data_IF_247414029217
#
_entry.id   IF_247414029217
#
_cell.length_a   1.000
_cell.length_b   1.000
_cell.length_c   1.000
_cell.angle_alpha   90.00
_cell.angle_beta   90.00
_cell.angle_gamma   90.00
#
_symmetry.space_group_name_H-M   'P 1'
#
loop_
_entity.id
_entity.type
_entity.pdbx_description
1 polymer ?
#
# COMPACT_ATOMS: atom_id res chain seq x y z
N UNK A 1 -13.43 -13.71 33.59
CA UNK A 1 -11.90 -12.68 32.77
C UNK A 1 -12.65 -11.81 31.98
N UNK A 2 -12.41 -10.58 32.36
CA UNK A 2 -12.48 -9.49 31.53
C UNK A 2 -13.57 -9.25 30.19
N UNK A 3 -14.75 -8.63 30.48
CA UNK A 3 -15.52 -8.49 29.79
C UNK A 3 -15.25 -6.68 29.34
N UNK A 4 -14.38 -6.69 28.35
CA UNK A 4 -13.85 -5.31 27.60
C UNK A 4 -13.23 -5.55 26.42
N UNK A 5 -13.09 -4.30 26.33
CA UNK A 5 -12.15 -4.22 24.27
C UNK A 5 -11.07 -4.67 24.14
N UNK A 6 -10.23 -4.77 25.17
CA UNK A 6 -8.84 -5.28 25.23
C UNK A 6 -8.66 -6.69 24.91
N UNK A 7 -7.49 -7.26 24.48
CA UNK A 7 -7.02 -8.79 24.10
C UNK A 7 -6.36 -9.12 25.36
N UNK A 8 -6.82 -10.15 26.03
CA UNK A 8 -5.42 -10.39 27.25
C UNK A 8 -4.78 -11.91 26.47
N UNK A 9 -3.37 -12.24 27.15
CA UNK A 9 -3.21 -13.93 27.02
C UNK A 9 -2.59 -14.00 28.38
N UNK A 10 -2.60 -15.64 28.79
CA UNK A 10 -2.12 -15.85 30.16
C UNK A 10 -0.73 -16.75 29.80
N UNK A 11 0.19 -16.51 30.44
CA UNK A 11 1.36 -17.54 30.33
C UNK A 11 1.51 -18.45 31.22
N UNK A 12 2.16 -19.62 31.02
CA UNK A 12 2.51 -21.10 31.72
C UNK A 12 2.87 -20.29 33.37
N UNK A 13 2.82 -19.11 33.37
CA UNK A 13 2.83 -18.90 35.01
C UNK A 13 2.02 -18.32 35.89
N UNK A 14 0.86 -18.42 34.49
CA UNK A 14 -0.35 -17.59 35.09
C UNK A 14 -0.01 -15.89 35.18
N UNK A 15 0.76 -14.89 35.08
CA UNK A 15 0.60 -13.77 34.29
C UNK A 15 -0.06 -13.76 33.16
N UNK A 16 -0.89 -12.25 33.11
CA UNK A 16 -1.86 -11.95 32.59
C UNK A 16 -0.76 -10.66 31.21
N UNK A 17 -0.77 -10.92 29.88
CA UNK A 17 -0.40 -9.94 28.62
C UNK A 17 -1.28 -9.58 28.02
N UNK A 18 -1.02 -8.14 28.09
CA UNK A 18 -1.94 -7.37 27.05
C UNK A 18 -1.56 -7.52 25.23
N UNK A 19 -2.34 -8.27 24.53
CA UNK A 19 -2.22 -8.40 23.04
C UNK A 19 -2.91 -6.96 22.52
N UNK A 20 -1.94 -6.32 21.60
CA UNK A 20 -2.48 -5.36 20.71
C UNK A 20 -2.52 -5.71 19.15
N UNK A 21 -3.67 -5.63 19.06
CA UNK A 21 -3.85 -6.29 17.53
C UNK A 21 -3.92 -5.24 16.71
N UNK A 22 -3.06 -5.46 15.63
CA UNK A 22 -2.87 -4.87 14.28
C UNK A 22 -3.58 -5.22 13.17
N UNK A 23 -4.64 -3.93 12.60
CA UNK A 23 -5.25 -4.60 10.93
C UNK A 23 -4.36 -4.14 10.13
N UNK A 24 -4.69 -4.88 8.99
CA UNK A 24 -3.77 -4.53 8.27
C UNK A 24 -4.80 -5.09 6.80
N UNK A 25 -4.69 -4.80 5.26
CA UNK A 25 -5.07 -5.17 4.28
C UNK A 25 -4.33 -6.85 3.45
N UNK A 26 -4.76 -7.91 3.48
CA UNK A 26 -4.36 -9.11 2.83
C UNK A 26 -3.49 -8.36 1.64
N UNK A 27 -2.98 -7.31 0.98
CA UNK A 27 -1.55 -7.28 -0.08
C UNK A 27 -0.63 -7.62 0.71
N UNK A 28 0.12 -8.12 -0.09
CA UNK A 28 1.94 -8.34 -0.12
C UNK A 28 2.41 -6.83 0.83
N UNK A 29 2.08 -6.18 0.11
CA UNK A 29 3.12 -4.77 0.47
C UNK A 29 2.39 -3.75 2.04
N UNK A 30 1.18 -4.00 2.39
CA UNK A 30 0.29 -4.08 3.22
C UNK A 30 0.81 -4.76 4.54
N UNK A 31 1.24 -6.14 4.34
CA UNK A 31 1.90 -6.82 5.55
C UNK A 31 3.21 -6.81 5.94
N UNK A 32 4.07 -6.19 4.71
CA UNK A 32 5.56 -5.99 4.85
C UNK A 32 5.32 -4.20 5.75
N UNK A 33 4.26 -3.43 5.43
CA UNK A 33 4.04 -2.38 6.27
C UNK A 33 4.29 -2.81 7.31
N UNK A 34 3.07 -3.38 7.68
CA UNK A 34 2.69 -3.61 9.26
C UNK A 34 3.45 -4.33 9.68
N UNK A 35 4.37 -5.84 9.05
CA UNK A 35 5.09 -6.20 10.13
C UNK A 35 6.67 -4.92 10.43
N UNK A 36 7.17 -4.14 9.47
CA UNK A 36 7.99 -3.24 9.84
C UNK A 36 7.43 -2.28 11.06
N UNK A 37 6.15 -2.13 11.09
CA UNK A 37 5.95 -1.46 12.68
C UNK A 37 5.73 -2.46 13.02
N UNK A 38 5.53 -3.90 13.57
CA UNK A 38 5.72 -4.63 14.67
C UNK A 38 6.56 -4.98 15.19
N UNK A 39 7.35 -5.26 14.11
CA UNK A 39 9.29 -5.20 14.51
C UNK A 39 9.13 -3.77 15.38
N UNK A 40 9.36 -2.60 15.08
CA UNK A 40 9.41 -1.16 15.73
C UNK A 40 8.90 -1.27 17.00
N UNK A 41 7.87 -1.80 17.10
CA UNK A 41 6.65 -2.13 18.56
C UNK A 41 7.92 -3.48 19.42
N UNK A 42 7.84 -4.01 19.26
CA UNK A 42 8.38 -5.19 19.66
C UNK A 42 9.64 -4.63 20.00
N UNK A 43 10.83 -3.87 19.25
CA UNK A 43 12.45 -3.32 19.83
C UNK A 43 11.92 -2.03 20.65
N UNK A 44 10.84 -1.66 20.77
CA UNK A 44 11.09 -0.39 21.99
C UNK A 44 9.94 -1.48 22.86
N UNK A 45 9.17 -2.48 22.66
CA UNK A 45 8.44 -2.72 24.11
C UNK A 45 8.52 -4.38 23.76
N UNK A 46 9.31 -4.72 24.32
CA UNK A 46 9.71 -6.37 23.99
C UNK A 46 8.72 -7.30 24.73
N UNK A 47 7.93 -6.47 25.83
CA UNK A 47 6.76 -7.29 27.06
C UNK A 47 5.53 -7.95 25.49
N UNK A 48 5.33 -6.65 24.55
CA UNK A 48 4.54 -6.37 24.61
C UNK A 48 3.70 -7.96 23.22
N UNK A 49 2.60 -8.22 23.79
CA UNK A 49 2.28 -9.33 22.26
C UNK A 49 1.44 -8.84 21.42
N UNK A 50 2.20 -8.70 20.10
CA UNK A 50 1.52 -8.05 18.78
C UNK A 50 0.73 -9.41 17.86
N UNK A 51 -0.89 -9.45 17.55
CA UNK A 51 -1.36 -9.98 16.65
C UNK A 51 -1.59 -9.12 15.51
N UNK A 52 -1.04 -9.52 14.41
CA UNK A 52 -1.16 -9.43 12.78
C UNK A 52 -3.08 -9.46 12.63
N UNK A 53 -4.26 -8.53 12.24
CA UNK A 53 -5.64 -8.94 11.77
C UNK A 53 -5.32 -8.75 10.33
N UNK A 54 -5.26 -9.38 9.47
CA UNK A 54 -5.53 -9.74 8.09
C UNK A 54 -6.83 -9.69 7.64
N UNK A 55 -7.19 -8.26 6.81
CA UNK A 55 -8.55 -7.84 6.65
C UNK A 55 -8.75 -8.01 4.69
N UNK A 56 -9.67 -8.25 4.35
CA UNK A 56 -10.11 -7.81 2.48
C UNK A 56 -10.76 -6.50 2.92
N UNK A 57 -10.77 -5.58 1.53
CA UNK A 57 -11.11 -4.51 1.76
C UNK A 57 -11.88 -4.23 0.48
N UNK A 58 -13.09 -3.69 -0.05
CA UNK A 58 -13.68 -3.23 -1.25
C UNK A 58 -12.20 -2.95 -2.33
N UNK A 59 -12.01 -2.42 -2.30
CA UNK A 59 -10.63 -1.89 -3.24
C UNK A 59 -9.74 -3.12 -3.57
N UNK A 60 -10.02 -3.88 -2.97
CA UNK A 60 -9.49 -5.72 -2.91
C UNK A 60 -9.87 -6.44 -4.41
N UNK A 61 -11.17 -6.25 -3.80
CA UNK A 61 -12.46 -6.95 -4.61
C UNK A 61 -12.71 -5.82 -5.90
N UNK A 62 -12.92 -4.59 -6.20
CA UNK A 62 -13.14 -4.04 -7.33
C UNK A 62 -11.73 -3.81 -8.35
N UNK A 63 -11.08 -4.68 -9.01
CA UNK A 63 -10.47 -4.32 -10.16
C UNK A 63 -10.79 -3.79 -11.34
N UNK A 64 -12.00 -3.78 -11.18
CA UNK A 64 -12.60 -3.82 -13.46
C UNK A 64 -12.92 -2.26 -13.14
N UNK A 65 -13.04 -1.51 -12.87
CA UNK A 65 -13.83 -0.20 -13.09
C UNK A 65 -12.25 0.62 -12.23
N UNK A 66 -12.41 1.87 -13.21
CA UNK A 66 -11.61 2.91 -13.05
C UNK A 66 -11.48 3.66 -11.64
N UNK A 67 -10.35 4.09 -11.04
CA UNK A 67 -10.43 4.75 -9.15
C UNK A 67 -11.14 6.15 -9.68
N UNK A 68 -10.85 7.15 -10.48
CA UNK A 68 -11.87 7.86 -10.53
C UNK A 68 -13.01 7.80 -11.02
N UNK A 69 -13.86 6.82 -11.42
CA UNK A 69 -15.16 6.52 -11.83
C UNK A 69 -15.67 5.86 -9.79
N UNK A 70 -15.16 5.42 -9.38
CA UNK A 70 -15.51 4.36 -8.03
C UNK A 70 -16.17 5.79 -7.10
N UNK A 71 -16.06 6.88 -7.03
CA UNK A 71 -16.68 8.20 -6.21
C UNK A 71 -16.00 7.98 -4.92
N UNK A 72 -15.85 6.73 -4.41
CA UNK A 72 -15.74 6.61 -2.78
C UNK A 72 -13.99 6.69 -2.36
N UNK A 73 -13.97 7.70 -1.18
CA UNK A 73 -12.21 8.17 -0.86
C UNK A 73 -12.01 7.27 0.18
N UNK A 74 -12.87 6.49 0.71
CA UNK A 74 -12.26 5.26 1.25
C UNK A 74 -12.24 3.89 1.06
N UNK A 75 -12.14 3.53 -0.20
CA UNK A 75 -12.13 2.06 -0.70
C UNK A 75 -11.39 1.17 -0.03
N UNK A 76 -10.04 1.38 0.59
CA UNK A 76 -9.23 0.72 1.06
C UNK A 76 -8.87 0.99 2.63
N UNK A 77 -10.09 1.44 2.87
CA UNK A 77 -9.76 2.01 4.58
C UNK A 77 -10.72 1.65 5.21
N UNK A 78 -11.82 1.74 4.80
CA UNK A 78 -13.26 2.05 5.68
C UNK A 78 -13.29 0.37 6.32
N UNK A 79 -13.06 -0.71 5.89
CA UNK A 79 -13.43 -2.02 6.68
C UNK A 79 -12.40 -1.79 7.92
N UNK A 80 -11.12 -1.55 7.80
CA UNK A 80 -10.40 -1.33 9.28
C UNK A 80 -10.82 -0.78 10.11
N UNK A 81 -11.00 0.68 9.24
CA UNK A 81 -11.84 1.96 10.31
C UNK A 81 -13.18 1.04 10.99
N UNK A 82 -13.77 0.63 10.67
CA UNK A 82 -14.82 -0.24 11.01
C UNK A 82 -14.56 -1.09 12.25
N UNK A 83 -13.23 -2.24 11.89
CA UNK A 83 -12.73 -3.14 12.57
C UNK A 83 -11.97 -2.02 13.86
N UNK A 84 -11.64 -1.26 13.77
CA UNK A 84 -11.23 -0.46 15.10
C UNK A 84 -12.40 0.08 15.49
N UNK A 85 -14.04 0.75 14.86
CA UNK A 85 -14.77 1.33 16.21
C UNK A 85 -15.43 -0.02 16.82
N UNK A 86 -15.07 -1.41 15.89
CA UNK A 86 -15.61 -2.51 16.63
C UNK A 86 -14.73 -3.53 17.94
N UNK A 87 -13.59 -2.12 17.80
CA UNK A 87 -12.78 -3.01 18.96
C UNK A 87 -12.26 -4.37 18.46
N UNK A 88 -12.51 -4.91 17.14
CA UNK A 88 -11.87 -5.83 16.91
C UNK A 88 -10.30 -5.54 16.77
N UNK A 89 -9.60 -4.63 16.29
CA UNK A 89 -8.16 -4.54 16.08
C UNK A 89 -7.98 -2.94 17.00
N UNK A 90 -7.15 -2.96 17.24
CA UNK A 90 -6.47 -1.79 17.87
C UNK A 90 -5.66 -0.72 17.36
N UNK A 91 -4.86 -1.02 16.30
CA UNK A 91 -4.40 0.13 15.44
C UNK A 91 -4.20 -0.39 13.80
N UNK A 92 -4.63 -0.12 12.87
CA UNK A 92 -4.16 -0.03 11.82
C UNK A 92 -2.76 0.51 11.14
N UNK A 93 -2.13 0.07 10.07
CA UNK A 93 -1.31 0.16 9.56
C UNK A 93 -1.64 0.94 8.02
N UNK A 94 -1.36 2.00 7.21
CA UNK A 94 -1.68 2.51 6.04
C UNK A 94 -0.49 3.03 5.88
N UNK A 95 -0.20 3.18 4.13
CA UNK A 95 0.31 3.99 3.19
C UNK A 95 -0.33 5.26 3.58
N UNK A 96 0.68 6.28 3.93
CA UNK A 96 -0.09 7.85 4.28
C UNK A 96 -0.87 8.42 2.96
N UNK A 97 -0.51 8.24 2.08
CA UNK A 97 -1.25 8.56 1.00
C UNK A 97 -1.90 8.17 0.47
N UNK A 98 -2.18 7.03 1.32
CA UNK A 98 -4.06 6.49 1.32
C UNK A 98 -5.43 6.82 1.58
N UNK A 99 -4.80 7.43 2.95
CA UNK A 99 -5.35 8.33 3.90
C UNK A 99 -6.36 9.53 3.07
N UNK A 100 -7.11 9.43 3.68
CA UNK A 100 -8.25 11.10 3.52
C UNK A 100 -7.43 11.84 4.12
N UNK A 101 -7.58 13.42 3.48
CA UNK A 101 -7.10 14.43 4.88
C UNK A 101 -8.05 14.96 5.73
N UNK A 102 -9.04 14.46 5.81
CA UNK A 102 -9.99 14.48 7.40
C UNK A 102 -10.63 13.37 7.72
N UNK A 103 -10.19 12.65 8.50
CA UNK A 103 -10.59 11.29 9.47
C UNK A 103 -11.97 11.47 9.94
N UNK A 104 -12.97 10.04 9.55
CA UNK A 104 -13.86 10.73 10.60
C UNK A 104 -13.97 10.99 11.66
N UNK A 105 -14.84 11.38 13.03
CA UNK A 105 -15.19 10.97 14.23
C UNK A 105 -14.26 9.76 14.78
N UNK A 106 -14.04 10.09 15.70
CA UNK A 106 -12.82 8.71 16.58
C UNK A 106 -11.64 8.10 16.37
N UNK A 107 -11.81 8.58 15.25
CA UNK A 107 -10.21 8.51 14.50
C UNK A 107 -8.88 9.28 14.37
N UNK A 108 -8.04 8.57 14.31
CA UNK A 108 -6.41 9.77 14.47
C UNK A 108 -5.23 9.27 13.62
N UNK A 109 -4.58 9.76 13.19
CA UNK A 109 -3.19 9.32 12.80
C UNK A 109 -2.33 9.36 13.64
N UNK A 110 -1.91 7.94 14.81
CA UNK A 110 -1.37 8.29 16.27
C UNK A 110 0.11 8.42 16.08
N UNK A 111 0.46 7.96 14.83
CA UNK A 111 2.16 7.74 14.08
C UNK A 111 2.25 7.90 12.52
N UNK A 112 3.06 8.88 12.56
CA UNK A 112 4.07 8.76 10.94
C UNK A 112 5.67 8.44 11.17
N UNK A 113 5.65 7.33 10.59
CA UNK A 113 7.05 6.67 10.57
C UNK A 113 8.02 7.32 9.66
N UNK A 114 9.53 7.14 9.97
CA UNK A 114 10.41 8.07 9.13
C UNK A 114 10.63 7.26 7.78
N UNK A 115 10.12 8.46 6.50
CA UNK A 115 9.62 8.86 5.26
C UNK A 115 11.49 7.59 4.37
N UNK A 116 10.25 6.84 3.74
CA UNK A 116 10.98 6.16 2.65
C UNK A 116 11.28 7.18 1.72
N UNK A 117 12.15 6.46 0.69
CA UNK A 117 12.61 7.15 -0.67
C UNK A 117 10.77 7.74 -1.32
N UNK A 118 10.49 9.53 -1.40
CA UNK A 118 9.22 10.07 -1.87
C UNK A 118 8.48 10.09 -3.52
N UNK A 119 9.93 9.55 -4.38
CA UNK A 119 9.91 9.83 -5.82
C UNK A 119 9.27 8.79 -6.12
N UNK A 120 8.42 8.89 -7.31
CA UNK A 120 8.06 8.26 -8.29
C UNK A 120 9.34 7.45 -9.18
N UNK A 121 9.28 6.15 -9.66
CA UNK A 121 10.03 5.46 -10.34
C UNK A 121 9.47 4.88 -11.59
N UNK A 122 10.58 4.94 -12.63
CA UNK A 122 10.36 4.44 -14.06
C UNK A 122 10.39 2.61 -13.59
N UNK A 123 9.61 2.12 -14.04
CA UNK A 123 9.93 0.51 -14.32
C UNK A 123 9.69 0.29 -15.74
N UNK A 124 10.74 -0.24 -16.42
CA UNK A 124 10.95 -0.60 -18.14
C UNK A 124 10.57 -1.97 -18.39
N UNK A 125 10.29 -1.97 -19.26
CA UNK A 125 9.55 -3.37 -20.24
C UNK A 125 11.38 -3.92 -20.35
N UNK A 126 11.50 -5.20 -20.23
CA UNK A 126 12.71 -6.09 -20.24
C UNK A 126 13.67 -5.46 -21.70
N UNK A 127 12.74 -5.26 -22.79
CA UNK A 127 13.47 -5.11 -24.11
C UNK A 127 13.72 -3.59 -24.01
N UNK A 128 13.20 -2.74 -23.21
CA UNK A 128 13.73 -1.20 -22.66
C UNK A 128 14.56 -0.97 -22.35
N UNK A 129 15.19 -2.10 -21.51
CA UNK A 129 16.19 -2.32 -19.99
C UNK A 129 17.25 -0.85 -20.46
N UNK A 130 17.81 -0.50 -19.38
CA UNK A 130 19.31 1.03 -19.72
C UNK A 130 18.20 2.15 -20.16
N UNK A 131 17.03 1.81 -20.67
CA UNK A 131 16.59 3.55 -21.31
C UNK A 131 16.30 4.72 -20.42
N UNK A 132 15.63 5.99 -20.56
CA UNK A 132 15.30 6.49 -19.98
C UNK A 132 13.99 6.86 -20.77
N UNK A 133 12.99 7.55 -20.06
CA UNK A 133 11.49 7.70 -20.53
C UNK A 133 11.85 8.92 -21.93
N UNK A 134 12.53 9.71 -21.87
CA UNK A 134 13.28 10.22 -23.22
C UNK A 134 13.63 9.58 -24.47
N UNK A 135 14.75 8.12 -24.02
CA UNK A 135 14.96 7.65 -25.10
C UNK A 135 14.31 6.79 -25.88
N UNK A 136 12.71 6.51 -25.42
CA UNK A 136 11.93 5.94 -25.55
C UNK A 136 11.26 5.95 -27.03
N UNK A 137 10.90 5.43 -28.09
CA UNK A 137 10.44 5.30 -29.28
C UNK A 137 8.97 6.28 -28.88
N UNK A 138 8.63 7.16 -29.94
CA UNK A 138 7.33 7.70 -29.76
C UNK A 138 6.34 7.39 -29.92
N UNK A 139 5.13 7.13 -29.27
CA UNK A 139 4.14 6.54 -29.29
C UNK A 139 4.38 5.18 -28.31
N UNK A 140 5.70 5.05 -27.19
CA UNK A 140 5.58 4.24 -26.44
C UNK A 140 4.63 4.10 -25.45
N UNK A 141 3.81 3.06 -24.83
CA UNK A 141 2.83 3.17 -23.88
C UNK A 141 3.95 3.11 -22.51
N UNK A 142 3.38 4.14 -21.89
CA UNK A 142 3.48 4.09 -20.08
C UNK A 142 2.23 4.21 -19.44
N UNK A 143 1.95 2.68 -18.32
CA UNK A 143 1.05 2.45 -17.75
C UNK A 143 1.23 3.26 -16.27
N UNK A 144 0.16 4.24 -16.14
CA UNK A 144 -0.37 4.69 -14.44
C UNK A 144 -1.81 5.19 -14.78
N UNK A 145 -2.12 4.43 -13.63
CA UNK A 145 -3.55 4.97 -13.48
C UNK A 145 -3.54 6.13 -12.39
N UNK A 146 -2.40 6.88 -11.87
CA UNK A 146 -2.72 8.44 -11.31
C UNK A 146 -3.23 9.11 -12.17
N UNK A 147 -3.92 9.92 -12.25
CA UNK A 147 -3.60 11.32 -12.93
C UNK A 147 -2.84 12.39 -12.78
N UNK A 148 -2.28 12.28 -11.76
CA UNK A 148 -1.29 13.15 -10.83
C UNK A 148 0.43 12.59 -11.61
N UNK A 149 0.39 11.49 -11.84
CA UNK A 149 1.44 10.84 -12.84
C UNK A 149 1.41 11.37 -13.80
N UNK A 150 -0.24 11.13 -14.56
CA UNK A 150 0.12 11.53 -15.94
C UNK A 150 -0.29 12.62 -16.51
N UNK A 151 -1.18 13.53 -15.78
CA UNK A 151 -0.41 15.48 -16.22
C UNK A 151 0.92 15.77 -16.40
N UNK A 152 1.31 15.60 -15.04
CA UNK A 152 2.70 16.01 -15.56
C UNK A 152 4.13 14.91 -16.25
N UNK A 153 3.74 13.78 -16.44
CA UNK A 153 4.34 12.96 -17.30
C UNK A 153 3.96 13.56 -18.99
N UNK A 154 2.39 13.78 -19.39
CA UNK A 154 2.08 14.17 -20.59
C UNK A 154 2.80 15.45 -20.45
N UNK A 155 2.69 17.05 -19.87
CA UNK A 155 3.26 17.94 -20.27
C UNK A 155 4.77 17.61 -20.09
N UNK A 156 5.80 16.74 -19.93
CA UNK A 156 6.84 16.75 -20.21
C UNK A 156 7.29 15.52 -21.27
N UNK A 157 6.53 14.64 -21.68
CA UNK A 157 7.03 14.05 -22.57
C UNK A 157 5.95 13.70 -23.62
N UNK A 158 5.35 14.23 -24.33
CA UNK A 158 4.56 14.75 -25.24
C UNK A 158 4.05 14.01 -26.51
N UNK A 159 5.93 13.43 -26.52
CA UNK A 159 5.40 11.91 -27.96
C UNK A 159 5.39 10.82 -27.41
N UNK A 160 5.43 10.53 -25.99
CA UNK A 160 4.82 9.31 -24.91
C UNK A 160 3.26 8.86 -24.62
N UNK A 161 2.63 7.97 -25.09
CA UNK A 161 1.47 7.73 -24.67
C UNK A 161 1.04 7.49 -23.68
N UNK A 162 0.35 7.65 -22.88
CA UNK A 162 -0.60 7.27 -21.11
C UNK A 162 -1.51 6.14 -21.42
N UNK A 163 -1.58 4.89 -20.61
CA UNK A 163 -2.83 4.19 -20.54
C UNK A 163 -2.60 3.43 -19.02
N UNK A 164 -3.76 4.01 -18.26
CA UNK A 164 -4.41 2.61 -17.28
C UNK A 164 -3.72 1.41 -16.95
N UNK A 165 -2.97 0.79 -15.88
CA UNK A 165 -2.79 -0.19 -15.55
C UNK A 165 -3.42 -0.66 -14.01
N UNK A 166 -4.08 -1.38 -14.07
CA UNK A 166 -4.91 -1.89 -12.89
C UNK A 166 -4.23 -3.14 -11.99
N UNK A 167 -3.98 -3.40 -10.65
CA UNK A 167 -3.69 -4.41 -10.17
C UNK A 167 -3.07 -3.80 -9.17
N UNK A 168 -2.64 -4.91 -7.71
CA UNK A 168 -1.81 -4.20 -7.11
C UNK A 168 -0.04 -4.41 -7.23
N UNK A 169 1.04 -4.32 -7.47
CA UNK A 169 2.57 -3.99 -7.82
C UNK A 169 2.83 -5.18 -8.00
N UNK A 170 2.58 -6.83 -7.86
CA UNK A 170 2.88 -7.82 -8.49
C UNK A 170 1.96 -7.86 -9.80
N UNK A 171 0.85 -7.91 -9.95
CA UNK A 171 0.23 -7.83 -10.94
C UNK A 171 0.72 -6.85 -12.42
N UNK A 172 1.22 -5.58 -11.52
CA UNK A 172 1.46 -4.64 -12.59
C UNK A 172 2.99 -4.68 -13.45
N UNK A 173 3.78 -5.42 -12.37
CA UNK A 173 5.00 -5.95 -12.72
C UNK A 173 4.70 -7.03 -13.60
N UNK A 174 3.81 -7.75 -13.81
CA UNK A 174 3.67 -9.38 -14.62
C UNK A 174 3.15 -8.60 -15.76
N UNK A 175 1.75 -7.79 -15.57
CA UNK A 175 1.58 -7.37 -17.06
C UNK A 175 2.79 -6.49 -17.42
N UNK A 176 3.23 -6.08 -17.03
CA UNK A 176 4.96 -5.12 -17.50
C UNK A 176 5.76 -6.11 -18.32
N UNK A 177 5.71 -7.26 -17.62
CA UNK A 177 6.90 -8.07 -17.65
C UNK A 177 6.78 -9.13 -19.15
N UNK A 178 4.79 -9.73 -19.07
CA UNK A 178 4.57 -10.88 -20.18
C UNK A 178 3.34 -10.21 -21.20
N UNK A 179 3.61 -8.79 -21.24
CA UNK A 179 2.37 -8.42 -22.52
C UNK A 179 3.16 -6.86 -22.67
N UNK A 180 3.41 -6.89 -24.49
CA UNK A 180 3.95 -5.66 -25.31
C UNK A 180 2.77 -4.67 -24.75
N UNK A 181 1.95 -4.28 -24.11
CA UNK A 181 0.75 -3.41 -23.60
C UNK A 181 1.25 -2.13 -23.07
N UNK A 182 2.99 -2.14 -22.60
CA UNK A 182 3.22 -0.99 -22.17
C UNK A 182 5.05 -1.04 -21.72
N UNK A 183 5.46 0.04 -22.70
CA UNK A 183 6.89 -0.06 -22.72
C UNK A 183 7.67 0.17 -21.24
N UNK A 184 7.13 1.06 -20.24
CA UNK A 184 7.22 1.29 -19.06
C UNK A 184 6.01 1.61 -18.00
N UNK A 185 6.13 1.42 -16.68
CA UNK A 185 5.35 1.87 -15.84
C UNK A 185 5.62 2.44 -15.01
N UNK A 186 4.80 3.44 -13.86
CA UNK A 186 5.12 4.34 -13.44
C UNK A 186 5.00 4.07 -11.20
N UNK A 187 5.75 3.74 -10.62
CA UNK A 187 5.33 2.92 -9.34
C UNK A 187 6.00 4.30 -8.65
N UNK A 188 5.86 3.51 -7.16
CA UNK A 188 6.59 4.80 -6.06
C UNK A 188 7.58 3.55 -5.48
N UNK A 189 8.77 4.31 -5.80
CA UNK A 189 9.93 3.36 -5.06
C UNK A 189 10.12 3.11 -3.89
N UNK A 190 9.65 4.06 -2.93
CA UNK A 190 9.35 3.28 -1.39
C UNK A 190 8.44 1.94 -1.68
N UNK A 191 7.43 1.42 -2.32
CA UNK A 191 6.80 0.47 -2.84
C UNK A 191 8.11 -0.81 -3.35
N UNK A 192 8.42 -0.27 -4.80
CA UNK A 192 9.44 -1.44 -5.34
C UNK A 192 10.42 -1.79 -3.95
N UNK A 193 10.85 -0.97 -3.29
CA UNK A 193 11.94 -1.16 -2.34
C UNK A 193 11.49 -1.72 -1.40
N UNK A 194 10.40 -1.85 -0.81
CA UNK A 194 9.86 -2.60 0.51
C UNK A 194 9.46 -4.20 -0.12
N UNK A 195 9.08 -4.08 -1.13
CA UNK A 195 9.58 -6.05 -1.93
C UNK A 195 10.38 -6.07 -2.61
N UNK A 196 11.77 -5.29 -1.69
CA UNK A 196 12.71 -6.32 -2.13
C UNK A 196 13.56 -6.00 -4.14
N UNK A 197 12.46 -5.31 -4.35
CA UNK A 197 12.49 -5.08 -5.95
C UNK A 197 13.50 -3.35 -6.50
N UNK A 198 14.09 -3.36 -5.59
CA UNK A 198 15.27 -1.70 -6.22
C UNK A 198 16.05 -1.94 -7.24
N UNK A 199 15.94 -3.22 -7.85
CA UNK A 199 17.00 -3.51 -8.81
C UNK A 199 16.01 -3.91 -9.69
N UNK A 200 14.45 -3.33 -10.19
CA UNK A 200 13.33 -3.62 -11.51
C UNK A 200 13.29 -2.39 -11.62
#
# INVERSE_FOLDING_TARGET
>A
MEEGPYKFLRDGNGKVHRVIRIGTRKSQLARIQTDSVAEKLKELYPDVHLEIVAMSTIGDKILDTALSKIGEKSLFTKELENALERNEVDLVVHSLKDLPTSLPPGFTIGAVLKRENPHDAVVLHPKNAGKTLDALPAHSVIGTSSLRRAAQLKKRFPHLDFKDIRGNLNTRLKKLDEKEDFAAIISAAAGLRRMGWDNR
#
